data_IF_539389709800
#
_entry.id   IF_539389709800
#
_cell.length_a   1.000
_cell.length_b   1.000
_cell.length_c   1.000
_cell.angle_alpha   90.00
_cell.angle_beta   90.00
_cell.angle_gamma   90.00
#
_symmetry.space_group_name_H-M   'P 1'
#
loop_
_entity.id
_entity.type
_entity.pdbx_description
1 polymer ?
#
# COMPACT_ATOMS: atom_id res chain seq x y z
N UNK A 1 -1.53 27.29 55.21
CA UNK A 1 -1.40 25.43 55.75
C UNK A 1 -0.62 24.49 54.29
N UNK A 2 -1.36 25.23 53.46
CA UNK A 2 -0.98 24.63 52.20
C UNK A 2 0.34 24.31 51.54
N UNK A 3 0.84 26.31 51.55
CA UNK A 3 2.30 26.15 51.13
C UNK A 3 3.57 25.78 52.26
N UNK A 4 3.13 25.12 53.47
CA UNK A 4 4.21 24.73 54.31
C UNK A 4 4.71 23.09 53.92
N UNK A 5 3.65 22.69 53.40
CA UNK A 5 3.46 21.05 52.99
C UNK A 5 4.39 21.01 51.69
N UNK A 6 4.54 21.97 50.76
CA UNK A 6 5.08 22.13 49.51
C UNK A 6 6.74 22.64 49.14
N UNK A 7 7.10 23.15 50.89
CA UNK A 7 8.15 23.55 50.83
C UNK A 7 9.13 22.33 51.35
N UNK A 8 8.19 21.29 52.56
CA UNK A 8 8.84 20.58 52.87
C UNK A 8 9.22 19.62 52.53
N UNK A 9 7.64 18.75 51.38
CA UNK A 9 8.27 18.14 50.37
C UNK A 9 9.39 18.09 49.36
N UNK A 10 9.50 19.68 49.03
CA UNK A 10 10.64 19.76 48.04
C UNK A 10 11.68 19.18 48.21
N UNK A 11 11.99 19.53 49.65
CA UNK A 11 13.55 19.11 50.73
C UNK A 11 14.18 17.87 50.87
N UNK A 12 12.69 16.69 50.43
CA UNK A 12 12.60 15.40 51.37
C UNK A 12 13.12 14.93 49.41
N UNK A 13 12.44 15.38 48.50
CA UNK A 13 12.67 14.57 47.56
C UNK A 13 14.46 14.82 46.68
N UNK A 14 14.83 16.33 47.24
CA UNK A 14 16.14 16.70 47.12
C UNK A 14 17.35 15.74 47.94
N UNK A 15 17.14 15.09 49.05
CA UNK A 15 18.22 14.09 49.77
C UNK A 15 18.10 12.88 49.30
N UNK A 16 17.22 12.12 48.31
CA UNK A 16 17.49 11.18 47.85
C UNK A 16 17.41 11.45 45.94
N UNK A 17 18.04 11.78 45.47
CA UNK A 17 17.94 12.12 43.79
C UNK A 17 17.98 10.94 42.93
N UNK A 18 18.50 10.06 43.49
CA UNK A 18 18.51 9.20 42.78
C UNK A 18 16.99 8.41 43.05
N UNK A 19 16.51 8.64 44.15
CA UNK A 19 14.97 7.58 43.40
C UNK A 19 13.80 8.59 42.83
N UNK A 20 14.06 9.95 42.83
CA UNK A 20 12.86 10.46 42.17
C UNK A 20 13.51 10.03 40.80
N UNK A 21 14.55 10.58 40.46
CA UNK A 21 15.56 10.15 38.88
C UNK A 21 15.30 8.95 38.28
N UNK A 22 14.99 7.56 39.29
CA UNK A 22 14.75 6.38 38.51
C UNK A 22 13.16 6.46 38.11
N UNK A 23 12.06 7.00 39.57
CA UNK A 23 11.02 7.22 39.39
C UNK A 23 10.48 7.66 37.84
N UNK A 24 10.97 8.70 37.82
CA UNK A 24 10.59 9.64 36.35
C UNK A 24 10.81 9.13 35.37
N UNK A 25 12.25 8.42 35.33
CA UNK A 25 12.74 7.81 33.67
C UNK A 25 12.02 6.21 33.42
N UNK A 26 11.11 5.96 34.82
CA UNK A 26 10.20 4.27 34.62
C UNK A 26 9.26 5.02 33.83
N UNK A 27 8.49 6.31 34.23
CA UNK A 27 7.27 6.61 33.60
C UNK A 27 7.68 7.28 32.57
N UNK A 28 8.91 8.23 32.01
CA UNK A 28 8.94 8.26 30.52
C UNK A 28 9.38 7.29 29.87
N UNK A 29 10.40 5.90 29.99
CA UNK A 29 10.63 5.37 29.70
C UNK A 29 9.15 4.21 28.99
N UNK A 30 8.58 4.05 30.08
CA UNK A 30 7.03 3.60 29.66
C UNK A 30 5.93 4.58 28.94
N UNK A 31 5.91 5.47 28.95
CA UNK A 31 5.38 6.99 27.82
C UNK A 31 5.96 6.89 26.51
N UNK A 32 7.11 6.81 26.15
CA UNK A 32 7.92 6.27 25.07
C UNK A 32 7.83 5.13 24.57
N UNK A 33 7.64 4.01 25.33
CA UNK A 33 7.22 2.99 24.29
C UNK A 33 6.12 2.86 23.93
N UNK A 34 5.14 3.01 25.14
CA UNK A 34 3.66 3.19 24.38
C UNK A 34 3.49 4.48 22.84
N UNK A 35 4.13 5.12 23.42
CA UNK A 35 3.78 6.05 21.91
C UNK A 35 4.75 5.60 20.52
N UNK A 36 5.95 5.00 21.20
CA UNK A 36 6.96 4.03 19.82
C UNK A 36 5.59 2.75 19.25
N UNK A 37 5.06 2.26 20.06
CA UNK A 37 4.61 1.28 19.40
C UNK A 37 3.02 1.78 18.68
N UNK A 38 2.32 2.69 19.65
CA UNK A 38 1.10 3.57 18.60
C UNK A 38 1.72 4.37 17.43
N UNK A 39 2.58 5.05 16.88
CA UNK A 39 3.18 5.47 16.27
C UNK A 39 4.09 4.40 15.02
N UNK A 40 4.31 3.47 15.22
CA UNK A 40 4.27 1.88 14.70
C UNK A 40 3.47 1.62 13.90
N UNK A 41 2.42 1.06 14.79
CA UNK A 41 1.10 1.05 14.32
C UNK A 41 0.37 1.52 13.63
N UNK A 42 0.42 3.06 13.79
CA UNK A 42 -0.64 3.87 13.30
C UNK A 42 0.19 4.31 11.39
N UNK A 43 1.65 4.10 11.54
CA UNK A 43 2.81 4.02 10.47
C UNK A 43 2.38 3.01 10.03
N UNK A 44 2.20 1.74 10.10
CA UNK A 44 2.03 0.64 9.38
C UNK A 44 0.46 0.72 8.78
N UNK A 45 -0.63 1.20 10.10
CA UNK A 45 -1.62 1.13 9.05
C UNK A 45 -1.62 2.27 8.38
N UNK A 46 -1.07 3.33 7.99
CA UNK A 46 -1.20 4.66 7.28
C UNK A 46 -0.80 3.80 5.96
N UNK A 47 0.58 3.28 6.12
CA UNK A 47 1.20 2.62 4.72
C UNK A 47 0.33 1.69 4.35
N UNK A 48 -0.57 1.10 4.54
CA UNK A 48 -1.46 0.18 4.33
C UNK A 48 -2.50 0.84 3.91
N UNK A 49 -2.93 1.48 4.34
CA UNK A 49 -4.22 2.31 3.89
C UNK A 49 -4.23 3.10 2.60
N UNK A 50 -2.98 3.68 2.51
CA UNK A 50 -2.31 4.28 0.84
C UNK A 50 -2.16 2.88 0.04
N UNK A 51 -1.69 2.05 0.82
CA UNK A 51 -1.82 0.70 -0.48
C UNK A 51 -2.54 0.24 -0.60
N UNK A 52 -3.64 0.45 0.32
CA UNK A 52 -4.93 -0.38 -0.41
C UNK A 52 -5.74 0.89 -1.34
N UNK A 53 -5.55 2.25 -0.93
CA UNK A 53 -6.18 3.11 -1.74
C UNK A 53 -5.73 3.27 -3.55
N UNK A 54 -4.70 2.87 -3.15
CA UNK A 54 -3.91 2.18 -4.87
C UNK A 54 -3.98 1.10 -5.25
N UNK A 55 -3.81 -0.31 -4.29
CA UNK A 55 -4.61 -1.64 -4.68
C UNK A 55 -6.23 -1.79 -4.90
N UNK A 56 -7.14 -1.11 -4.55
CA UNK A 56 -8.43 -1.65 -4.87
C UNK A 56 -9.46 -0.61 -5.46
N UNK A 57 -8.69 0.71 -5.74
CA UNK A 57 -9.17 1.41 -6.59
C UNK A 57 -11.06 1.99 -6.04
N UNK A 58 -11.85 2.26 -6.34
CA UNK A 58 -12.90 2.94 -6.36
C UNK A 58 -14.04 1.67 -6.50
N UNK A 59 -13.85 0.62 -6.53
CA UNK A 59 -14.57 -0.57 -6.90
C UNK A 59 -15.25 -1.09 -5.54
N UNK A 60 -16.38 -0.89 -6.00
CA UNK A 60 -17.04 -1.56 -4.72
C UNK A 60 -17.42 -3.18 -4.65
N UNK A 61 -17.43 -3.68 -5.46
CA UNK A 61 -17.26 -4.98 -5.43
C UNK A 61 -16.75 -5.74 -7.08
N UNK A 62 -15.91 -7.21 -6.17
CA UNK A 62 -15.05 -8.21 -7.17
C UNK A 62 -15.38 -9.42 -7.32
N UNK A 63 -16.10 -9.74 -8.58
CA UNK A 63 -16.32 -10.66 -9.13
C UNK A 63 -15.36 -12.07 -8.94
N UNK A 64 -14.85 -12.67 -8.53
CA UNK A 64 -13.39 -13.95 -8.11
C UNK A 64 -14.50 -15.18 -8.67
N UNK A 65 -14.02 -15.51 -9.77
CA UNK A 65 -14.10 -17.59 -9.96
C UNK A 65 -13.41 -17.99 -8.81
N UNK A 66 -14.61 -19.06 -7.97
CA UNK A 66 -14.58 -19.90 -7.53
C UNK A 66 -13.94 -21.07 -7.90
N UNK A 67 -12.72 -21.18 -8.29
CA UNK A 67 -11.62 -22.41 -8.91
C UNK A 67 -11.77 -22.84 -10.02
N UNK A 68 -12.23 -21.86 -11.09
CA UNK A 68 -12.29 -21.80 -12.72
C UNK A 68 -12.17 -20.30 -12.70
N UNK A 69 -11.32 -20.14 -14.35
CA UNK A 69 -11.72 -18.66 -14.67
C UNK A 69 -13.34 -18.22 -15.04
N UNK A 70 -13.54 -16.76 -14.61
CA UNK A 70 -14.84 -16.22 -15.28
C UNK A 70 -14.29 -16.21 -17.08
N UNK A 71 -15.19 -16.61 -17.73
CA UNK A 71 -15.53 -16.63 -19.03
C UNK A 71 -16.19 -15.12 -20.05
N UNK A 72 -15.24 -14.48 -20.71
CA UNK A 72 -15.00 -13.05 -21.24
C UNK A 72 -17.02 -12.87 -21.41
N UNK A 73 -17.59 -14.00 -21.93
CA UNK A 73 -19.10 -13.86 -21.95
C UNK A 73 -19.80 -13.53 -20.82
N UNK A 74 -18.87 -13.75 -19.76
CA UNK A 74 -20.22 -13.27 -18.94
C UNK A 74 -19.81 -12.03 -18.27
N UNK A 75 -18.71 -11.09 -18.66
CA UNK A 75 -18.42 -9.59 -18.70
C UNK A 75 -18.84 -9.00 -19.74
N UNK A 76 -19.10 -9.37 -20.66
CA UNK A 76 -20.23 -9.44 -21.81
C UNK A 76 -21.40 -8.99 -21.58
N UNK A 77 -21.96 -9.97 -20.68
CA UNK A 77 -23.61 -10.20 -20.48
C UNK A 77 -23.67 -9.50 -19.35
N UNK A 78 -23.03 -8.89 -18.28
CA UNK A 78 -22.96 -8.45 -17.22
C UNK A 78 -22.93 -6.60 -18.27
N UNK A 79 -22.16 -5.86 -18.99
CA UNK A 79 -21.94 -5.03 -19.76
C UNK A 79 -23.37 -4.51 -20.68
N UNK A 80 -24.17 -5.18 -21.27
CA UNK A 80 -24.97 -5.61 -22.19
C UNK A 80 -26.33 -5.25 -21.23
N UNK A 81 -26.44 -6.55 -20.74
CA UNK A 81 -27.53 -6.86 -19.75
C UNK A 81 -28.11 -5.63 -18.82
N UNK A 82 -27.27 -4.97 -17.97
CA UNK A 82 -27.33 -4.14 -16.35
C UNK A 82 -27.25 -2.78 -16.84
N UNK A 83 -26.90 -2.45 -18.00
CA UNK A 83 -26.72 -0.83 -18.06
C UNK A 83 -24.99 -0.62 -18.78
N UNK A 84 -24.98 0.78 -18.36
CA UNK A 84 -23.52 1.20 -18.35
C UNK A 84 -22.55 0.59 -16.98
N UNK A 85 -22.35 -0.19 -16.34
CA UNK A 85 -21.35 -1.06 -15.38
C UNK A 85 -20.08 -0.52 -16.46
N UNK A 86 -19.41 0.52 -14.96
CA UNK A 86 -17.96 0.14 -15.02
C UNK A 86 -17.72 -0.46 -14.26
N UNK A 87 -16.72 -1.32 -14.96
CA UNK A 87 -16.29 -2.60 -14.80
C UNK A 87 -15.02 -2.85 -15.48
N UNK A 88 -13.49 -3.07 -15.06
CA UNK A 88 -12.09 -3.40 -15.28
C UNK A 88 -11.99 -4.80 -15.21
N UNK A 89 -12.10 -5.93 -15.98
CA UNK A 89 -11.84 -6.99 -15.74
C UNK A 89 -9.76 -7.02 -15.85
N UNK A 90 -9.95 -8.12 -14.67
CA UNK A 90 -8.19 -8.10 -14.77
C UNK A 90 -8.02 -9.72 -14.72
N UNK A 91 -6.54 -9.98 -15.58
CA UNK A 91 -6.25 -11.47 -15.69
C UNK A 91 -4.85 -11.13 -14.88
N UNK A 92 -4.72 -12.59 -13.99
CA UNK A 92 -3.05 -13.05 -13.51
C UNK A 92 -3.02 -13.73 -14.01
N UNK A 93 -1.80 -13.54 -14.41
CA UNK A 93 -0.97 -15.46 -14.83
C UNK A 93 0.97 -15.24 -14.39
N UNK A 94 0.95 -16.15 -13.97
CA UNK A 94 2.30 -16.58 -13.54
C UNK A 94 3.04 -16.91 -14.49
N UNK A 95 4.22 -15.80 -15.25
CA UNK A 95 5.24 -16.40 -16.23
C UNK A 95 6.97 -16.14 -15.48
N UNK A 96 6.88 -16.48 -16.38
CA UNK A 96 8.88 -16.64 -16.08
C UNK A 96 9.24 -15.92 -17.24
N UNK A 97 10.18 -14.73 -16.86
CA UNK A 97 11.04 -14.07 -17.77
C UNK A 97 12.14 -14.61 -18.51
N UNK A 98 12.27 -14.59 -20.12
CA UNK A 98 13.63 -15.45 -20.77
C UNK A 98 14.84 -14.16 -19.70
N UNK A 99 15.57 -14.93 -19.35
CA UNK A 99 17.15 -14.27 -18.33
C UNK A 99 17.23 -13.76 -16.87
N UNK A 100 15.89 -14.07 -16.59
CA UNK A 100 15.93 -13.53 -15.13
C UNK A 100 15.74 -14.93 -14.17
N UNK A 101 16.48 -16.14 -14.65
CA UNK A 101 16.86 -17.70 -14.11
C UNK A 101 15.60 -18.25 -13.86
N UNK A 102 15.39 -19.30 -12.76
CA UNK A 102 13.86 -20.07 -12.48
C UNK A 102 13.02 -19.11 -11.67
N UNK A 103 12.84 -17.40 -11.85
CA UNK A 103 12.28 -17.11 -10.67
C UNK A 103 10.63 -16.84 -11.51
N UNK A 104 9.48 -16.73 -10.84
CA UNK A 104 8.44 -16.76 -11.36
C UNK A 104 7.75 -15.34 -11.28
N UNK A 105 7.36 -14.71 -12.16
CA UNK A 105 6.54 -13.07 -11.59
C UNK A 105 5.26 -13.52 -12.21
N UNK A 106 4.39 -12.59 -11.69
CA UNK A 106 3.14 -12.21 -11.57
C UNK A 106 2.85 -11.25 -13.41
N UNK A 107 2.45 -11.64 -13.96
CA UNK A 107 1.99 -10.60 -15.05
C UNK A 107 0.03 -10.16 -15.25
N UNK A 108 0.20 -8.95 -14.59
CA UNK A 108 -1.54 -8.83 -14.55
C UNK A 108 -1.78 -7.70 -16.30
N UNK A 109 -2.99 -8.48 -16.37
CA UNK A 109 -3.65 -7.96 -17.71
C UNK A 109 -4.96 -7.03 -17.54
N UNK A 110 -4.65 -5.99 -17.30
CA UNK A 110 -5.44 -4.68 -16.79
C UNK A 110 -6.29 -4.14 -18.72
N UNK A 111 -7.35 -3.36 -18.31
CA UNK A 111 -8.43 -2.84 -19.42
C UNK A 111 -7.68 -1.16 -19.28
N UNK A 112 -6.96 -0.63 -20.36
CA UNK A 112 -6.42 0.70 -19.56
C UNK A 112 -7.63 1.67 -20.02
N UNK A 113 -8.47 1.22 -20.59
CA UNK A 113 -10.14 2.14 -21.35
C UNK A 113 -10.91 2.42 -19.53
N UNK A 114 -11.12 1.30 -19.08
CA UNK A 114 -12.08 1.42 -17.70
C UNK A 114 -11.52 1.46 -16.23
N UNK A 115 -9.88 0.84 -16.54
CA UNK A 115 -9.10 1.02 -15.05
C UNK A 115 -9.05 2.15 -14.97
N UNK A 116 -8.98 3.44 -15.88
CA UNK A 116 -8.60 4.94 -15.35
C UNK A 116 -9.48 5.09 -14.84
N UNK A 117 -10.78 4.65 -14.56
CA UNK A 117 -12.40 5.09 -13.96
C UNK A 117 -12.11 4.51 -12.49
N UNK A 118 -11.61 3.43 -12.58
CA UNK A 118 -11.17 2.75 -10.63
C UNK A 118 -10.29 3.24 -10.40
N UNK A 119 -8.89 3.07 -11.11
CA UNK A 119 -7.30 3.45 -10.44
C UNK A 119 -6.84 4.71 -11.25
N UNK A 120 -6.01 5.64 -10.84
CA UNK A 120 -5.37 6.62 -10.62
C UNK A 120 -4.08 6.00 -10.90
N UNK A 121 -3.37 5.46 -11.73
CA UNK A 121 -1.94 4.94 -11.74
C UNK A 121 -1.08 6.02 -11.35
N UNK A 122 -1.83 7.14 -11.82
CA UNK A 122 -0.95 8.18 -11.02
C UNK A 122 0.07 8.72 -9.61
N UNK A 123 -0.17 7.60 -9.19
CA UNK A 123 0.18 7.46 -7.78
C UNK A 123 1.15 6.35 -8.00
N UNK A 124 1.52 5.45 -8.63
CA UNK A 124 3.27 4.93 -9.19
C UNK A 124 3.52 6.00 -9.39
N UNK A 125 5.03 6.27 -9.52
CA UNK A 125 5.94 6.99 -9.49
C UNK A 125 6.36 6.71 -11.07
N UNK A 126 5.64 6.94 -12.03
CA UNK A 126 5.97 6.70 -13.06
C UNK A 126 6.58 8.38 -13.60
N UNK A 127 7.85 8.76 -13.43
CA UNK A 127 8.50 9.81 -13.35
C UNK A 127 8.02 10.51 -15.48
N UNK A 128 7.26 9.71 -16.16
CA UNK A 128 6.69 9.94 -17.26
C UNK A 128 4.80 9.44 -17.18
N UNK A 129 3.81 10.62 -17.90
CA UNK A 129 2.59 10.04 -17.38
C UNK A 129 2.37 8.90 -18.20
N UNK A 130 2.46 7.95 -17.78
CA UNK A 130 1.70 6.13 -18.27
C UNK A 130 1.43 6.74 -20.11
N UNK A 131 2.15 6.37 -20.77
CA UNK A 131 1.29 6.22 -22.27
C UNK A 131 0.86 5.15 -22.45
N UNK A 132 -0.57 5.15 -21.73
CA UNK A 132 -1.64 4.71 -21.95
C UNK A 132 -2.21 4.15 -23.59
N UNK A 133 -1.79 4.82 -24.16
CA UNK A 133 -1.90 4.31 -25.54
C UNK A 133 -0.88 3.38 -26.53
N UNK A 134 0.44 3.70 -25.87
CA UNK A 134 1.29 2.73 -26.14
C UNK A 134 0.92 1.34 -25.90
N UNK A 135 -0.06 0.84 -24.56
CA UNK A 135 -0.20 -0.18 -24.27
C UNK A 135 -1.40 -0.76 -25.11
N UNK A 136 -2.02 0.22 -25.89
CA UNK A 136 -3.40 0.23 -27.02
C UNK A 136 -2.95 0.02 -28.38
N UNK A 137 -1.81 0.66 -28.39
CA UNK A 137 -0.96 0.67 -30.16
C UNK A 137 -0.34 -0.34 -30.17
N UNK A 138 0.82 -0.18 -29.51
CA UNK A 138 1.88 -0.74 -29.47
C UNK A 138 1.88 -2.97 -28.86
N UNK A 139 1.57 -3.69 -29.88
CA UNK A 139 1.86 -5.00 -29.13
C UNK A 139 2.72 -5.36 -28.28
N UNK A 140 2.83 -5.75 -27.10
CA UNK A 140 3.70 -6.58 -26.20
C UNK A 140 4.00 -5.56 -25.35
N UNK A 141 3.59 -3.94 -25.28
CA UNK A 141 3.67 -3.48 -23.96
C UNK A 141 3.81 -3.95 -22.89
N UNK A 142 4.36 -3.47 -21.64
CA UNK A 142 4.30 -3.62 -20.49
C UNK A 142 4.58 -2.89 -19.87
N UNK A 143 4.04 -2.63 -18.81
CA UNK A 143 4.50 -1.85 -17.40
C UNK A 143 5.33 -2.73 -16.47
N UNK A 144 6.32 -1.82 -15.95
CA UNK A 144 7.45 -2.82 -14.69
C UNK A 144 7.74 -1.49 -13.91
N UNK A 145 7.43 -2.29 -12.93
CA UNK A 145 7.95 -1.07 -11.17
C UNK A 145 9.47 -0.91 -11.65
N UNK A 146 9.72 0.41 -11.41
CA UNK A 146 11.01 0.47 -11.24
C UNK A 146 11.88 -0.10 -9.91
N UNK A 147 11.48 -0.28 -9.22
CA UNK A 147 12.64 -1.30 -8.67
C UNK A 147 12.86 -2.81 -9.33
N UNK A 148 12.06 -3.25 -10.19
CA UNK A 148 12.06 -4.80 -11.01
C UNK A 148 12.49 -4.39 -11.73
N UNK A 149 12.68 -3.08 -12.97
CA UNK A 149 13.21 -2.83 -13.56
C UNK A 149 15.34 -2.63 -13.66
N UNK A 150 15.18 -2.03 -12.17
CA UNK A 150 16.75 -1.69 -11.50
C UNK A 150 17.49 -3.13 -11.62
N UNK A 151 16.34 -3.99 -10.95
CA UNK A 151 17.22 -5.95 -10.91
C UNK A 151 17.25 -6.20 -11.64
N UNK A 152 16.46 -6.28 -12.51
CA UNK A 152 16.49 -6.84 -14.20
C UNK A 152 18.05 -6.26 -15.07
N UNK A 153 18.01 -5.00 -15.09
CA UNK A 153 18.70 -4.11 -15.92
C UNK A 153 18.39 -3.97 -16.75
N UNK A 154 16.91 -3.88 -17.05
CA UNK A 154 16.09 -3.49 -18.41
C UNK A 154 15.73 -1.97 -18.69
N UNK A 155 16.45 -1.42 -19.71
CA UNK A 155 16.28 -0.23 -19.72
C UNK A 155 14.83 0.23 -20.30
N UNK A 156 13.66 1.62 -20.59
CA UNK A 156 12.95 1.80 -20.74
C UNK A 156 12.79 1.45 -22.51
N UNK A 157 12.17 1.18 -23.29
CA UNK A 157 11.86 0.80 -24.85
C UNK A 157 11.21 1.93 -25.75
#
# INVERSE_FOLDING_TARGET
MIESLLTASRRFYLRHPLQLLLAIMGVALGVAVFVGVDLANDSARRAFEQSEASLVGSATHQLIGVGTEIPNEVYRELRLNHGPLVAAPVVEIEVRLVGAGQRSFTLIGIDPIEELSFRSYSSLSLDTEPDSARLIVEPNTVLIPTPLSDELGIELG
#
